data_IF_291093269664
#
_entry.id   IF_291093269664
#
_cell.length_a   1.000
_cell.length_b   1.000
_cell.length_c   1.000
_cell.angle_alpha   90.00
_cell.angle_beta   90.00
_cell.angle_gamma   90.00
#
_symmetry.space_group_name_H-M   'P 1'
#
loop_
_entity.id
_entity.type
_entity.pdbx_description
1 polymer ?
#
# COMPACT_ATOMS: atom_id res chain seq x y z
N UNK A 1 -8.38 14.11 -11.75
CA UNK A 1 -9.44 14.52 -10.38
C UNK A 1 -9.18 14.03 -9.51
N UNK A 2 -8.95 14.37 -8.05
CA UNK A 2 -8.82 14.32 -6.87
C UNK A 2 -9.79 13.34 -6.55
N UNK A 3 -9.95 11.98 -6.20
CA UNK A 3 -11.27 11.25 -5.81
C UNK A 3 -11.11 11.32 -4.07
N UNK A 4 -10.66 11.96 -3.69
CA UNK A 4 -10.43 11.93 -1.65
C UNK A 4 -10.45 10.74 -1.50
N UNK A 5 -9.32 10.17 -1.88
CA UNK A 5 -8.98 8.68 -1.51
C UNK A 5 -7.31 8.30 -1.52
N UNK A 6 -6.56 8.07 -0.65
CA UNK A 6 -5.55 7.76 -0.68
C UNK A 6 -5.32 6.22 -0.50
N UNK A 7 -4.26 5.61 -1.23
CA UNK A 7 -3.69 4.48 -0.77
C UNK A 7 -2.45 4.20 -0.19
N UNK A 8 -2.36 4.06 0.96
CA UNK A 8 -0.77 3.38 2.21
C UNK A 8 -1.07 2.45 2.27
N UNK A 9 0.64 2.24 2.63
CA UNK A 9 1.30 0.94 3.04
C UNK A 9 0.75 0.74 4.89
N UNK A 10 0.66 -0.55 5.36
CA UNK A 10 0.17 -0.63 6.48
C UNK A 10 1.27 -1.61 6.63
N UNK A 11 2.48 -1.47 7.56
CA UNK A 11 3.31 -2.31 7.51
C UNK A 11 3.43 -2.85 8.86
N UNK A 12 3.59 -4.04 9.47
CA UNK A 12 3.40 -4.52 10.61
C UNK A 12 4.75 -4.42 11.24
N UNK A 13 5.42 -3.88 10.98
CA UNK A 13 7.13 -3.40 11.85
C UNK A 13 7.57 -2.36 10.62
N UNK A 14 7.72 -1.06 11.90
CA UNK A 14 8.93 -0.27 10.69
C UNK A 14 10.25 -0.20 10.83
N UNK A 15 10.81 -2.03 10.80
CA UNK A 15 11.72 -2.41 10.78
C UNK A 15 11.78 -3.26 9.77
N UNK A 16 12.22 -2.32 8.07
CA UNK A 16 12.32 -3.57 7.11
C UNK A 16 12.75 -4.64 6.91
N UNK A 17 13.94 -4.73 7.85
CA UNK A 17 14.56 -6.16 8.25
C UNK A 17 13.90 -7.05 8.93
N UNK A 18 12.78 -7.07 9.98
CA UNK A 18 11.85 -7.67 10.76
C UNK A 18 11.94 -8.53 10.57
N UNK A 19 11.86 -9.93 11.37
CA UNK A 19 11.82 -11.30 10.91
C UNK A 19 10.67 -11.83 10.09
N UNK A 20 9.54 -11.34 10.28
CA UNK A 20 8.00 -11.94 9.22
C UNK A 20 7.71 -10.50 9.35
N UNK A 21 8.13 -10.06 7.96
CA UNK A 21 7.59 -8.61 7.78
C UNK A 21 6.33 -8.83 6.72
N UNK A 22 5.66 -8.01 7.19
CA UNK A 22 3.72 -8.66 6.70
C UNK A 22 3.36 -6.77 5.88
N UNK A 23 2.88 -6.39 5.12
CA UNK A 23 2.34 -5.44 4.91
C UNK A 23 1.43 -5.39 4.00
N UNK A 24 -0.10 -4.52 4.33
CA UNK A 24 -1.42 -4.70 3.49
C UNK A 24 -1.50 -3.41 2.59
N UNK A 25 -2.04 -3.02 1.46
CA UNK A 25 -2.70 -1.83 1.08
C UNK A 25 -3.51 -1.43 1.29
N UNK A 26 -3.41 0.05 2.20
CA UNK A 26 -4.62 0.15 2.95
C UNK A 26 -5.78 1.49 2.02
N UNK A 27 -6.62 1.55 1.63
CA UNK A 27 -7.72 2.58 1.02
C UNK A 27 -8.10 3.25 2.10
N UNK A 28 -7.90 4.52 2.21
CA UNK A 28 -8.49 5.44 3.34
C UNK A 28 -8.98 7.03 2.54
N UNK A 29 -10.03 7.84 3.39
CA UNK A 29 -10.70 8.58 3.00
C UNK A 29 -9.36 9.37 3.23
N UNK A 30 -9.36 10.68 2.34
CA UNK A 30 -7.96 11.84 2.82
C UNK A 30 -8.08 12.11 3.68
N UNK A 31 -9.86 13.20 4.07
CA UNK A 31 -9.83 14.19 5.18
C UNK A 31 -10.03 13.85 5.71
N UNK A 32 -10.46 12.35 6.16
CA UNK A 32 -10.85 11.51 8.16
C UNK A 32 -10.17 10.83 8.43
N UNK A 33 -9.07 10.10 7.54
CA UNK A 33 -8.09 8.87 7.57
C UNK A 33 -8.91 7.61 7.89
N UNK A 34 -10.11 7.75 7.24
CA UNK A 34 -10.98 6.17 7.44
C UNK A 34 -10.42 5.41 6.87
N UNK A 35 -10.47 3.85 7.14
CA UNK A 35 -10.28 2.75 6.33
C UNK A 35 -11.41 2.58 5.66
N UNK A 36 -11.48 2.60 3.82
CA UNK A 36 -12.56 1.91 3.20
C UNK A 36 -12.50 0.43 2.94
N UNK A 37 -10.98 0.24 2.76
CA UNK A 37 -10.78 -1.15 2.25
C UNK A 37 -9.04 -1.43 2.67
N UNK A 38 -8.75 -2.72 2.62
CA UNK A 38 -7.57 -3.21 2.93
C UNK A 38 -7.40 -4.92 2.06
N UNK A 39 -5.92 -4.64 1.70
CA UNK A 39 -5.73 -6.07 0.71
C UNK A 39 -4.60 -6.71 1.19
N UNK A 40 -3.93 -7.98 1.36
CA UNK A 40 -2.70 -8.08 1.68
C UNK A 40 -1.78 -7.98 0.61
N UNK A 41 -0.51 -7.09 -0.05
CA UNK A 41 0.70 -6.91 -0.40
C UNK A 41 1.30 -8.47 -1.11
N UNK A 42 0.87 -8.91 -0.13
CA UNK A 42 1.81 -10.36 -0.57
C UNK A 42 2.92 -10.38 -0.97
N UNK A 43 3.96 -9.43 -0.34
CA UNK A 43 5.56 -9.52 -0.51
C UNK A 43 6.28 -9.26 1.13
N UNK A 44 7.19 -10.07 1.33
CA UNK A 44 7.61 -9.71 2.95
C UNK A 44 8.18 -8.38 3.01
N UNK A 45 8.88 -7.75 2.13
CA UNK A 45 8.80 -6.28 2.32
C UNK A 45 8.38 -5.44 1.56
N UNK A 46 7.94 -4.23 1.96
CA UNK A 46 7.89 -3.38 1.63
C UNK A 46 8.57 -1.78 1.74
N UNK A 47 8.96 -0.99 1.12
CA UNK A 47 10.07 -0.31 1.17
C UNK A 47 9.47 1.63 0.35
N UNK A 48 8.59 1.12 -0.36
CA UNK A 48 8.22 2.66 -0.92
C UNK A 48 6.83 1.75 -1.64
N UNK A 49 5.69 2.89 -1.34
CA UNK A 49 4.57 3.07 -2.74
C UNK A 49 4.48 4.23 -3.02
N UNK A 50 4.36 3.89 -4.13
CA UNK A 50 4.03 4.99 -5.06
C UNK A 50 2.42 5.46 -5.33
N UNK A 51 2.12 6.25 -4.55
CA UNK A 51 1.00 6.50 -3.82
C UNK A 51 0.50 7.43 -5.75
N UNK A 52 -1.03 6.81 -5.96
CA UNK A 52 -1.02 7.50 -7.13
C UNK A 52 -3.08 7.66 -7.13
N UNK A 53 -3.56 8.77 -6.98
CA UNK A 53 -4.62 9.12 -7.01
C UNK A 53 -5.74 8.87 -7.85
N UNK A 54 -6.11 7.82 -7.11
CA UNK A 54 -8.17 7.49 -7.60
C UNK A 54 -8.36 6.43 -7.58
N UNK A 55 -9.29 5.73 -7.16
CA UNK A 55 -9.89 4.16 -7.26
C UNK A 55 -9.62 3.77 -9.15
N UNK A 56 -10.37 2.40 -9.12
CA UNK A 56 -10.41 1.87 -10.28
C UNK A 56 -8.51 1.86 -11.19
N UNK A 57 -7.48 1.89 -10.23
CA UNK A 57 -6.07 2.24 -11.07
C UNK A 57 -5.32 1.92 -10.21
N UNK A 58 -4.06 1.01 -10.82
CA UNK A 58 -3.26 0.05 -10.60
C UNK A 58 -2.25 1.63 -9.90
N UNK A 59 -1.97 0.92 -9.03
CA UNK A 59 -0.97 1.18 -8.07
C UNK A 59 0.32 0.27 -7.63
N UNK A 60 1.73 1.16 -7.50
CA UNK A 60 2.89 0.03 -7.52
C UNK A 60 3.34 0.29 -6.33
N UNK A 61 4.23 -0.76 -5.98
CA UNK A 61 4.30 -0.74 -4.40
C UNK A 61 5.84 -1.76 -4.45
N UNK A 62 7.42 -1.22 -4.21
CA UNK A 62 8.61 -1.62 -4.44
C UNK A 62 8.77 -2.24 -2.75
N UNK A 63 9.70 -3.48 -2.68
CA UNK A 63 10.61 -4.00 -1.80
C UNK A 63 12.09 -3.51 -2.19
N UNK A 64 12.60 -3.27 -0.67
CA UNK A 64 14.28 -3.54 -0.45
C UNK A 64 15.06 -4.45 -1.62
N UNK A 65 14.46 -5.64 -1.62
CA UNK A 65 14.88 -7.00 -1.85
C UNK A 65 14.96 -6.65 -3.94
N UNK A 66 14.01 -5.55 -4.05
CA UNK A 66 14.25 -5.24 -5.93
C UNK A 66 13.27 -6.37 -6.71
N UNK A 67 11.49 -6.06 -5.39
CA UNK A 67 10.49 -6.73 -6.06
C UNK A 67 9.25 -5.16 -6.58
N UNK A 68 9.09 -5.74 -7.62
CA UNK A 68 7.89 -4.31 -7.52
C UNK A 68 6.44 -5.09 -8.13
N UNK A 69 5.83 -4.64 -7.28
CA UNK A 69 4.15 -5.52 -7.54
C UNK A 69 3.50 -4.21 -7.78
N UNK A 70 2.59 -4.72 -8.96
CA UNK A 70 1.34 -3.97 -9.51
C UNK A 70 0.56 -4.44 -8.46
N UNK A 71 -0.27 -3.86 -7.71
CA UNK A 71 -1.54 -3.62 -7.04
C UNK A 71 -3.40 -2.76 -7.86
N UNK A 72 -3.75 -4.14 -7.96
CA UNK A 72 -5.40 -3.56 -8.49
C UNK A 72 -6.18 -3.52 -7.73
N UNK A 73 -7.21 -2.63 -7.29
CA UNK A 73 -8.18 -2.42 -6.36
C UNK A 73 -9.24 -2.33 -7.37
N UNK A 74 -10.49 -3.33 -7.44
CA UNK A 74 -11.37 -3.05 -7.82
C UNK A 74 -12.79 -2.84 -6.35
#
# INVERSE_FOLDING_TARGET
MDTGELVVEDASSPDPLARDPSADAVLVEIETGSEIGRAPIGAATTTGMFCSPGFDRDFYVCSLAGAVARIYVQ
#
